data_IF_618057212752
#
_entry.id   IF_618057212752
#
_cell.length_a   1.000
_cell.length_b   1.000
_cell.length_c   1.000
_cell.angle_alpha   90.00
_cell.angle_beta   90.00
_cell.angle_gamma   90.00
#
_symmetry.space_group_name_H-M   'P 1'
#
loop_
_entity.id
_entity.type
_entity.pdbx_description
1 polymer ?
#
# COMPACT_ATOMS: atom_id res chain seq x y z
N UNK A 1 -18.12 20.28 10.25
CA UNK A 1 -18.19 19.42 9.61
C UNK A 1 -18.00 19.18 8.05
N UNK A 2 -17.92 19.99 7.62
CA UNK A 2 -17.09 19.87 6.05
C UNK A 2 -15.47 19.84 6.17
N UNK A 3 -14.54 20.93 7.00
CA UNK A 3 -13.20 21.08 6.99
C UNK A 3 -13.07 19.61 7.62
N UNK A 4 -13.70 19.07 8.56
CA UNK A 4 -13.24 17.64 9.11
C UNK A 4 -13.28 16.90 7.94
N UNK A 5 -13.92 16.31 7.18
CA UNK A 5 -14.64 15.42 6.30
C UNK A 5 -13.08 15.99 4.94
N UNK A 6 -12.44 16.81 4.18
CA UNK A 6 -11.71 17.40 3.85
C UNK A 6 -10.29 16.76 4.67
N UNK A 7 -10.30 17.15 5.86
CA UNK A 7 -8.86 16.38 6.54
C UNK A 7 -8.97 15.64 6.76
N UNK A 8 -10.25 14.58 7.16
CA UNK A 8 -9.73 13.06 7.06
C UNK A 8 -9.70 12.41 5.91
N UNK A 9 -10.34 12.97 4.79
CA UNK A 9 -9.61 12.51 3.32
C UNK A 9 -8.37 12.62 2.79
N UNK A 10 -7.52 13.83 2.84
CA UNK A 10 -6.18 14.52 2.67
C UNK A 10 -5.47 13.29 4.27
N UNK A 11 -5.95 13.32 5.02
CA UNK A 11 -5.09 11.96 5.97
C UNK A 11 -4.84 10.90 5.52
N UNK A 12 -6.10 9.88 5.23
CA UNK A 12 -6.39 8.80 4.41
C UNK A 12 -5.34 8.66 3.29
N UNK A 13 -5.53 9.88 2.42
CA UNK A 13 -4.53 10.21 1.47
C UNK A 13 -2.84 9.27 1.41
N UNK A 14 -2.34 10.61 2.72
CA UNK A 14 -1.23 10.20 3.00
C UNK A 14 -0.87 8.75 3.99
N UNK A 15 -1.90 8.40 4.24
CA UNK A 15 -1.63 7.48 4.73
C UNK A 15 -1.17 6.53 3.85
N UNK A 16 -2.08 6.12 2.68
CA UNK A 16 -2.35 5.17 1.62
C UNK A 16 -0.97 5.66 1.07
N UNK A 17 -0.96 6.15 0.43
CA UNK A 17 0.27 6.82 -0.37
C UNK A 17 1.69 6.65 0.17
N UNK A 18 1.95 6.84 1.62
CA UNK A 18 2.89 6.31 2.81
C UNK A 18 3.09 4.75 2.40
N UNK A 19 2.32 4.01 2.56
CA UNK A 19 1.59 2.94 2.66
C UNK A 19 2.60 1.99 1.29
N UNK A 20 1.75 2.52 -0.37
CA UNK A 20 2.01 1.99 -1.08
C UNK A 20 3.64 2.53 -1.30
N UNK A 21 4.12 4.02 -0.98
CA UNK A 21 5.83 3.97 -0.92
C UNK A 21 6.27 2.82 -0.91
N UNK A 22 6.27 2.28 0.88
CA UNK A 22 7.13 1.47 1.57
C UNK A 22 6.24 0.02 0.64
N UNK A 23 5.61 -0.30 0.64
CA UNK A 23 5.14 -1.80 0.05
C UNK A 23 5.89 -1.68 -1.44
N UNK A 24 6.13 -0.55 -2.46
CA UNK A 24 7.17 -0.53 -3.44
C UNK A 24 8.94 -0.60 -2.89
N UNK A 25 9.09 -0.05 -2.20
CA UNK A 25 10.82 -0.14 -1.87
C UNK A 25 10.85 -2.01 -1.26
N UNK A 26 9.88 -2.19 -0.07
CA UNK A 26 10.16 -3.82 -0.50
C UNK A 26 10.12 -4.62 -1.58
N UNK A 27 9.59 -4.53 -2.24
CA UNK A 27 9.07 -5.26 -3.72
C UNK A 27 10.33 -4.72 -4.27
N UNK A 28 11.13 -3.84 -4.45
CA UNK A 28 12.44 -3.31 -4.84
C UNK A 28 13.21 -4.19 -4.68
N UNK A 29 13.51 -4.10 -2.88
CA UNK A 29 14.25 -5.58 -2.37
C UNK A 29 14.47 -6.57 -2.57
N UNK A 30 13.33 -6.90 -2.81
CA UNK A 30 12.99 -8.39 -2.88
C UNK A 30 13.03 -8.78 -4.68
N UNK A 31 12.68 -8.07 -4.85
CA UNK A 31 13.57 -8.21 -6.58
C UNK A 31 15.22 -7.71 -6.87
N UNK A 32 15.72 -6.87 -6.32
CA UNK A 32 17.33 -6.57 -6.52
C UNK A 32 17.94 -8.05 -5.51
N UNK A 33 17.24 -8.54 -4.44
CA UNK A 33 17.76 -9.89 -3.48
C UNK A 33 17.56 -11.33 -5.07
N UNK A 34 16.70 -11.47 -5.48
CA UNK A 34 16.32 -12.24 -6.15
C UNK A 34 17.47 -11.89 -7.37
N UNK A 35 17.53 -11.06 -7.71
CA UNK A 35 18.98 -10.66 -9.03
C UNK A 35 19.86 -11.25 -8.60
N UNK A 36 20.28 -10.69 -7.35
CA UNK A 36 21.97 -11.46 -7.09
C UNK A 36 22.04 -12.84 -6.26
N UNK A 37 20.75 -13.14 -6.24
CA UNK A 37 20.68 -15.11 -5.52
C UNK A 37 20.69 -15.41 -7.43
N UNK A 38 20.28 -14.76 -7.98
CA UNK A 38 20.65 -15.31 -9.21
C UNK A 38 21.94 -15.45 -9.89
N UNK A 39 22.35 -14.53 -9.78
CA UNK A 39 23.70 -14.11 -9.95
C UNK A 39 24.97 -14.33 -9.59
N UNK A 40 24.70 -15.62 -9.08
CA UNK A 40 25.50 -16.58 -8.26
C UNK A 40 26.98 -16.80 -8.16
N UNK A 41 27.38 -16.44 -9.54
CA UNK A 41 28.92 -16.59 -10.21
C UNK A 41 30.12 -15.72 -8.99
N UNK A 42 29.66 -14.68 -8.53
CA UNK A 42 30.33 -13.35 -7.98
C UNK A 42 30.21 -12.85 -6.55
N UNK A 43 29.29 -14.28 -5.69
CA UNK A 43 29.17 -13.53 -4.75
C UNK A 43 29.49 -14.65 -3.31
N UNK A 44 30.33 -14.26 -2.54
CA UNK A 44 31.12 -15.44 -1.41
C UNK A 44 29.36 -15.94 -0.88
N UNK A 45 29.70 -17.61 -1.15
CA UNK A 45 28.68 -18.14 -0.22
C UNK A 45 28.05 -18.22 1.08
N UNK A 46 28.88 -17.32 1.91
CA UNK A 46 27.98 -16.94 3.24
C UNK A 46 26.94 -15.98 2.73
N UNK A 47 27.60 -14.52 2.11
CA UNK A 47 26.40 -13.70 1.39
C UNK A 47 25.17 -14.69 0.94
N UNK A 48 25.96 -15.19 0.30
CA UNK A 48 24.13 -16.02 -1.26
C UNK A 48 23.50 -16.49 0.53
N UNK A 49 23.85 -17.10 1.37
CA UNK A 49 22.75 -17.78 2.33
C UNK A 49 22.33 -17.20 2.91
N UNK A 50 22.96 -15.66 3.39
CA UNK A 50 21.97 -14.72 4.22
C UNK A 50 20.63 -14.09 2.97
N UNK A 51 20.84 -13.91 1.21
CA UNK A 51 20.34 -13.63 0.46
C UNK A 51 19.49 -14.50 0.35
N UNK A 52 19.58 -15.78 0.49
CA UNK A 52 18.43 -17.26 0.56
C UNK A 52 17.63 -16.53 1.89
N UNK A 53 18.36 -16.85 2.81
CA UNK A 53 17.51 -16.38 4.36
C UNK A 53 16.17 -15.11 4.11
N UNK A 54 17.09 -14.31 3.41
CA UNK A 54 15.63 -12.58 3.42
C UNK A 54 14.74 -12.80 2.66
N UNK A 55 15.38 -13.91 0.98
CA UNK A 55 14.05 -14.02 0.23
C UNK A 55 12.56 -14.85 0.84
N UNK A 56 13.37 -15.83 1.98
CA UNK A 56 12.27 -16.26 3.00
C UNK A 56 11.39 -15.29 3.48
N UNK A 57 11.73 -14.52 4.09
CA UNK A 57 10.99 -13.51 4.91
C UNK A 57 9.99 -12.73 4.14
N UNK A 58 8.59 -13.48 4.39
CA UNK A 58 7.58 -12.67 4.30
C UNK A 58 7.33 -11.40 4.77
N UNK A 59 7.34 -10.58 3.95
CA UNK A 59 7.11 -9.04 4.49
C UNK A 59 5.56 -8.76 4.60
N UNK A 60 5.02 -8.29 5.57
CA UNK A 60 3.81 -8.05 6.47
C UNK A 60 3.16 -7.11 5.20
N UNK A 61 1.81 -7.76 4.03
CA UNK A 61 1.11 -6.69 3.51
C UNK A 61 0.68 -5.40 4.61
N UNK A 62 0.86 -4.30 3.95
CA UNK A 62 -0.01 -3.07 4.68
C UNK A 62 -1.55 -3.05 4.51
N UNK A 63 -2.14 -3.48 5.78
CA UNK A 63 -3.48 -3.55 5.95
C UNK A 63 -3.75 -2.86 6.83
N UNK A 64 -5.16 -1.74 6.61
CA UNK A 64 -5.90 -1.25 7.50
C UNK A 64 -6.62 -2.23 8.81
N UNK A 65 -5.71 -2.44 9.72
CA UNK A 65 -6.37 -3.09 10.71
C UNK A 65 -6.85 -5.12 10.35
N UNK A 66 -6.03 -5.61 9.54
CA UNK A 66 -5.60 -6.16 8.71
C UNK A 66 -7.75 -6.46 7.78
N UNK A 67 -7.95 -5.55 7.57
CA UNK A 67 -9.34 -5.22 6.83
C UNK A 67 -9.77 -4.98 5.54
N UNK A 68 -8.60 -3.92 5.30
CA UNK A 68 -8.27 -3.61 3.73
C UNK A 68 -7.08 -3.49 3.35
N UNK A 69 -6.27 -4.05 2.05
CA UNK A 69 -5.07 -3.48 1.79
C UNK A 69 -4.85 -1.50 1.48
N UNK A 70 -4.04 -1.52 2.13
CA UNK A 70 -3.51 0.07 1.65
C UNK A 70 -3.18 0.11 0.21
N UNK A 71 -3.93 0.12 -0.62
CA UNK A 71 -3.62 0.21 -2.16
C UNK A 71 -3.77 1.53 -2.90
N UNK A 72 -3.62 2.56 -3.40
CA UNK A 72 -3.92 3.42 -4.21
C UNK A 72 -4.98 3.39 -4.59
N UNK A 73 -5.73 2.29 -5.10
CA UNK A 73 -7.09 2.50 -5.81
C UNK A 73 -8.33 2.73 -4.80
N UNK A 74 -7.97 2.20 -3.29
CA UNK A 74 -8.32 2.71 -2.37
C UNK A 74 -9.25 4.35 -2.03
N UNK A 75 -8.76 5.06 -2.14
CA UNK A 75 -8.67 6.49 -2.56
C UNK A 75 -9.42 6.88 -3.76
N UNK A 76 -9.45 6.34 -4.52
CA UNK A 76 -10.57 6.51 -5.80
C UNK A 76 -11.73 5.78 -5.35
N UNK A 77 -11.53 4.66 -4.79
CA UNK A 77 -13.17 4.17 -4.45
C UNK A 77 -13.40 4.84 -3.00
N UNK A 78 -13.12 5.55 -2.17
CA UNK A 78 -13.05 5.78 -0.89
C UNK A 78 -13.62 7.63 -1.69
N UNK A 79 -13.45 7.92 -2.03
CA UNK A 79 -13.77 9.64 -2.76
C UNK A 79 -15.04 9.20 -3.59
N UNK A 80 -15.07 7.62 -4.60
CA UNK A 80 -16.14 7.81 -5.46
C UNK A 80 -17.39 7.37 -4.37
N UNK A 81 -17.29 6.59 -3.13
CA UNK A 81 -18.18 6.21 -1.70
C UNK A 81 -18.67 7.47 -1.36
N UNK A 82 -17.43 8.90 -1.09
CA UNK A 82 -18.43 9.98 -0.65
C UNK A 82 -19.17 11.04 -1.58
N UNK A 83 -18.68 10.60 -3.18
CA UNK A 83 -19.63 11.51 -4.08
C UNK A 83 -20.87 10.56 -4.18
N UNK A 84 -21.30 9.36 -4.64
CA UNK A 84 -22.07 8.45 -4.70
C UNK A 84 -22.82 8.64 -3.42
N UNK A 85 -22.87 8.52 -1.76
CA UNK A 85 -23.45 9.12 -0.81
C UNK A 85 -23.73 10.31 -0.60
N UNK A 86 -23.05 11.33 -0.82
CA UNK A 86 -23.82 12.43 -0.86
C UNK A 86 -24.50 12.99 -1.83
N UNK A 87 -24.58 12.40 -3.21
CA UNK A 87 -25.41 12.65 -4.51
C UNK A 87 -27.20 11.98 -3.58
N UNK A 88 -26.79 11.10 -3.38
CA UNK A 88 -27.86 9.92 -3.02
C UNK A 88 -28.83 10.74 -1.64
N UNK A 89 -27.86 11.24 -0.75
CA UNK A 89 -29.07 11.96 0.04
C UNK A 89 -28.88 13.35 -0.29
N UNK A 90 -28.25 14.10 -1.03
CA UNK A 90 -29.02 15.38 -2.01
C UNK A 90 -30.37 14.21 -2.94
N UNK A 91 -30.39 13.85 -3.18
CA UNK A 91 -31.65 13.19 -4.42
C UNK A 91 -32.77 12.79 -3.31
N UNK A 92 -32.56 12.33 -2.15
CA UNK A 92 -33.57 11.18 -1.37
C UNK A 92 -33.90 12.92 -0.37
N UNK A 93 -33.20 13.70 -0.17
CA UNK A 93 -33.49 14.96 0.75
C UNK A 93 -34.09 16.36 -0.32
N UNK A 94 -34.06 16.19 -1.69
CA UNK A 94 -34.98 16.80 -2.26
C UNK A 94 -36.47 16.69 -2.52
N UNK A 95 -37.54 17.91 -2.06
CA UNK A 95 -38.83 17.80 -2.00
C UNK A 95 -39.57 17.67 -3.34
#
# INVERSE_FOLDING_TARGET
MIAQLFFAVILNIGVILCASRISYQVFRVQTSLQVMYNNKGTVEPKSLQIVKDMLHVKFPEMTAYGMVKLKPALIVSSFGSVLTYGLLIMNVNRP
#
